data_IF_069986817713
#
_entry.id   IF_069986817713
#
_cell.length_a   1.000
_cell.length_b   1.000
_cell.length_c   1.000
_cell.angle_alpha   90.00
_cell.angle_beta   90.00
_cell.angle_gamma   90.00
#
_symmetry.space_group_name_H-M   'P 1'
#
loop_
_entity.id
_entity.type
_entity.pdbx_description
1 polymer ?
#
# COMPACT_ATOMS: atom_id res chain seq x y z
N UNK A 1 18.67 16.84 -1.92
CA UNK A 1 18.58 17.85 -1.00
C UNK A 1 16.43 17.61 -0.43
N UNK A 2 15.49 16.90 -0.95
CA UNK A 2 14.18 16.35 -0.22
C UNK A 2 14.24 16.48 0.98
N UNK A 3 15.14 15.31 1.32
CA UNK A 3 15.71 14.65 2.61
C UNK A 3 16.25 15.46 3.52
N UNK A 4 17.03 16.85 3.31
CA UNK A 4 17.36 17.86 3.92
C UNK A 4 16.27 18.92 4.58
N UNK A 5 15.75 19.37 3.41
CA UNK A 5 14.10 20.17 3.33
C UNK A 5 13.24 20.01 4.62
N UNK A 6 12.90 18.48 4.36
CA UNK A 6 11.94 17.97 4.99
C UNK A 6 12.60 17.79 6.09
N UNK A 7 13.88 17.42 6.92
CA UNK A 7 13.80 16.96 7.92
C UNK A 7 13.92 15.61 8.13
N UNK A 8 14.20 14.57 6.96
CA UNK A 8 13.56 13.20 6.82
C UNK A 8 14.95 12.32 7.41
N UNK A 9 15.19 11.16 8.02
CA UNK A 9 16.07 10.32 8.12
C UNK A 9 16.37 9.36 6.98
N UNK A 10 15.64 9.38 5.75
CA UNK A 10 15.37 8.90 4.51
C UNK A 10 14.37 8.77 4.19
N UNK A 11 14.37 8.12 2.83
CA UNK A 11 13.66 8.25 1.58
C UNK A 11 13.67 7.17 0.49
N UNK A 12 12.17 6.60 -0.11
CA UNK A 12 12.40 5.95 -1.07
C UNK A 12 11.50 6.77 -1.97
N UNK A 13 12.60 5.64 -3.58
CA UNK A 13 11.15 6.13 -4.71
C UNK A 13 11.08 4.61 -5.24
N UNK A 14 10.04 4.42 -5.50
CA UNK A 14 9.54 3.38 -6.44
C UNK A 14 8.78 3.79 -7.89
N UNK A 15 9.16 3.18 -8.90
CA UNK A 15 8.69 3.64 -10.04
C UNK A 15 8.43 2.51 -10.99
N UNK A 16 7.35 2.07 -11.16
CA UNK A 16 6.85 0.89 -12.15
C UNK A 16 6.16 0.84 -13.18
N UNK A 17 6.09 0.21 -14.41
CA UNK A 17 5.36 0.18 -15.60
C UNK A 17 3.35 -0.52 -14.49
N UNK A 18 2.77 0.28 -14.93
CA UNK A 18 1.71 -0.36 -14.19
C UNK A 18 0.96 -2.10 -14.91
N UNK A 19 1.35 -1.81 -16.06
CA UNK A 19 0.53 -2.62 -17.06
C UNK A 19 1.46 -4.19 -17.33
N UNK A 20 2.45 -3.69 -17.21
CA UNK A 20 3.59 -5.18 -17.32
C UNK A 20 4.47 -5.34 -15.71
N UNK A 21 4.20 -4.61 -14.53
CA UNK A 21 4.96 -4.85 -13.42
C UNK A 21 6.31 -4.28 -13.31
N UNK A 22 7.29 -4.03 -14.80
CA UNK A 22 8.35 -3.92 -14.54
C UNK A 22 9.09 -2.91 -13.52
N UNK A 23 9.49 -2.76 -12.78
CA UNK A 23 10.36 -1.95 -12.06
C UNK A 23 11.22 -1.09 -12.45
N UNK A 24 10.44 0.15 -12.68
CA UNK A 24 11.93 0.98 -14.27
C UNK A 24 12.73 1.71 -13.27
N UNK A 25 12.13 2.35 -11.73
CA UNK A 25 13.59 2.43 -11.41
C UNK A 25 13.12 1.87 -9.79
N UNK A 26 13.77 2.04 -8.88
CA UNK A 26 14.16 1.54 -7.19
C UNK A 26 15.28 2.32 -6.44
N UNK A 27 14.95 3.27 -5.66
CA UNK A 27 16.56 3.93 -5.21
C UNK A 27 15.78 4.56 -3.51
N UNK A 28 16.73 4.06 -2.90
CA UNK A 28 16.64 3.72 -1.26
C UNK A 28 17.40 4.66 -1.12
N UNK A 29 17.89 6.01 0.20
CA UNK A 29 18.56 6.80 0.93
C UNK A 29 18.53 7.02 2.55
N UNK A 30 19.23 6.80 2.56
CA UNK A 30 19.51 7.31 4.15
C UNK A 30 20.06 9.01 4.61
N UNK A 31 19.40 9.59 5.49
CA UNK A 31 20.24 10.88 6.12
C UNK A 31 22.32 10.92 5.55
N UNK A 32 22.22 9.79 6.34
CA UNK A 32 23.49 9.59 6.08
C UNK A 32 24.14 9.23 4.82
N UNK A 33 23.57 9.06 4.03
CA UNK A 33 23.94 8.82 2.53
C UNK A 33 23.98 6.70 2.46
N UNK A 34 23.63 6.09 3.12
CA UNK A 34 23.92 5.16 2.82
C UNK A 34 23.15 4.26 2.01
N UNK A 35 22.76 3.76 1.14
CA UNK A 35 22.31 2.90 0.17
C UNK A 35 21.33 1.59 1.52
N UNK A 36 20.62 1.45 1.72
CA UNK A 36 19.82 0.51 2.31
C UNK A 36 18.91 0.24 1.55
N UNK A 37 18.37 -0.93 1.47
CA UNK A 37 17.13 -1.23 0.11
C UNK A 37 15.80 -1.21 0.99
N UNK A 38 15.22 -0.08 1.53
CA UNK A 38 14.57 0.32 2.37
C UNK A 38 13.44 -0.31 1.76
N UNK A 39 13.08 0.47 0.39
CA UNK A 39 11.74 0.04 -0.57
C UNK A 39 11.21 -1.20 -0.38
N UNK A 40 12.16 -2.57 -0.26
CA UNK A 40 12.19 -3.81 0.21
C UNK A 40 12.34 -4.50 1.33
N UNK A 41 12.78 -3.56 2.55
CA UNK A 41 13.03 -4.25 3.84
C UNK A 41 12.18 -3.33 4.74
N UNK A 42 12.03 -1.94 4.92
CA UNK A 42 11.55 -1.63 5.89
C UNK A 42 10.07 -1.40 5.48
N UNK A 43 9.37 -1.58 6.77
CA UNK A 43 8.10 -1.46 7.28
C UNK A 43 7.32 -0.45 7.80
N UNK A 44 6.50 0.06 7.39
CA UNK A 44 5.75 1.38 7.92
C UNK A 44 4.36 1.33 7.92
N UNK A 45 3.58 2.15 8.83
CA UNK A 45 1.85 2.16 8.59
C UNK A 45 2.13 2.89 7.47
N UNK A 46 0.89 2.77 6.92
CA UNK A 46 0.78 3.41 5.47
C UNK A 46 -0.17 4.85 6.09
N UNK A 47 -1.30 4.73 7.01
CA UNK A 47 -2.05 6.07 7.01
C UNK A 47 -2.37 6.21 5.72
N UNK A 48 -3.02 7.66 5.78
CA UNK A 48 -4.30 7.87 4.74
C UNK A 48 -3.65 7.41 3.26
N UNK A 49 -2.90 7.09 2.97
CA UNK A 49 -2.59 6.64 1.53
C UNK A 49 -3.01 5.20 1.31
N UNK A 50 -3.83 4.13 2.54
CA UNK A 50 -4.34 3.54 2.38
C UNK A 50 -5.64 3.58 2.11
N UNK A 51 -6.71 4.46 2.48
CA UNK A 51 -7.98 4.77 2.31
C UNK A 51 -8.43 4.45 0.73
N UNK A 52 -8.08 4.51 -0.06
CA UNK A 52 -8.23 4.53 -1.95
C UNK A 52 -8.27 2.82 -1.46
N UNK A 53 -7.21 1.99 -1.01
CA UNK A 53 -7.94 0.74 -1.27
C UNK A 53 -9.37 0.07 -0.30
N UNK A 54 -9.63 0.88 1.09
CA UNK A 54 -10.91 0.56 0.95
C UNK A 54 -12.06 1.00 0.13
N UNK A 55 -12.17 2.43 -0.09
CA UNK A 55 -12.69 2.97 -0.88
C UNK A 55 -13.15 2.06 -2.17
N UNK A 56 -11.78 1.75 -2.93
CA UNK A 56 -11.81 0.66 -3.82
C UNK A 56 -13.12 -0.84 -3.74
N UNK A 57 -12.75 -1.05 -2.45
CA UNK A 57 -13.10 -2.47 -2.48
C UNK A 57 -14.73 -1.98 -1.71
N UNK A 58 -15.19 -1.46 -1.25
CA UNK A 58 -16.84 -0.96 -0.90
C UNK A 58 -17.64 -0.60 -2.76
N UNK A 59 -16.27 0.21 -2.99
CA UNK A 59 -17.13 0.34 -4.88
C UNK A 59 -17.21 -1.37 -5.20
N UNK A 60 -16.20 -2.19 -5.35
CA UNK A 60 -16.34 -3.72 -5.80
C UNK A 60 -17.29 -4.27 -5.08
N UNK A 61 -17.36 -4.52 -4.10
CA UNK A 61 -18.37 -5.36 -3.48
C UNK A 61 -20.03 -4.63 -3.41
N UNK A 62 -20.01 -3.51 -3.95
CA UNK A 62 -21.19 -3.00 -3.86
C UNK A 62 -22.42 -2.44 -2.52
N UNK A 63 -21.35 -1.92 -1.46
CA UNK A 63 -21.44 -1.80 -0.43
C UNK A 63 -21.37 -0.18 -0.17
N UNK A 64 -21.58 0.40 -1.37
CA UNK A 64 -21.52 1.80 -1.70
C UNK A 64 -22.06 1.99 -2.53
N UNK A 65 -23.06 3.04 -2.72
CA UNK A 65 -22.90 4.03 -3.93
C UNK A 65 -21.89 5.51 -4.11
N UNK A 66 -21.86 5.82 -5.34
CA UNK A 66 -20.99 6.88 -5.75
C UNK A 66 -21.65 8.29 -4.78
N UNK A 67 -22.87 8.15 -4.91
CA UNK A 67 -23.74 8.83 -4.17
C UNK A 67 -24.12 9.36 -2.96
N UNK A 68 -23.93 8.16 -1.86
CA UNK A 68 -24.38 7.95 -1.04
C UNK A 68 -23.27 9.10 0.22
N UNK A 69 -23.85 9.83 1.46
CA UNK A 69 -23.32 10.29 1.80
C UNK A 69 -23.71 9.72 3.69
N UNK A 70 -21.90 10.25 4.43
CA UNK A 70 -22.20 10.18 5.35
C UNK A 70 -22.25 11.31 6.18
N UNK A 71 -22.65 11.66 7.72
CA UNK A 71 -22.14 12.92 8.57
C UNK A 71 -21.14 12.84 8.85
N UNK A 72 -20.04 14.26 8.91
CA UNK A 72 -18.56 14.00 9.02
C UNK A 72 -18.22 14.83 10.72
N UNK A 73 -20.04 15.14 11.50
CA UNK A 73 -19.70 15.34 12.88
C UNK A 73 -18.91 15.93 13.55
N UNK A 74 -18.97 17.30 12.49
CA UNK A 74 -18.80 18.51 13.30
C UNK A 74 -16.80 18.61 13.76
N UNK A 75 -16.51 17.35 12.53
CA UNK A 75 -14.76 17.07 12.69
C UNK A 75 -14.45 16.32 13.48
N UNK A 76 -15.28 15.83 14.50
CA UNK A 76 -14.93 14.81 15.93
C UNK A 76 -16.11 14.24 16.04
N UNK A 77 -15.60 12.44 16.18
CA UNK A 77 -16.55 11.03 16.36
C UNK A 77 -16.18 10.76 16.99
N UNK A 78 -16.33 10.65 18.43
CA UNK A 78 -16.59 9.78 19.45
C UNK A 78 -16.82 8.28 19.38
N UNK A 79 -15.92 6.92 19.18
CA UNK A 79 -16.02 5.81 18.89
C UNK A 79 -15.67 4.83 20.18
N UNK A 80 -16.62 3.97 20.67
CA UNK A 80 -15.98 3.18 21.79
C UNK A 80 -14.20 3.29 22.16
N UNK A 81 -13.82 3.65 23.07
CA UNK A 81 -12.42 3.63 23.01
C UNK A 81 -12.07 4.77 22.70
N UNK A 82 -12.21 5.73 21.71
CA UNK A 82 -11.32 6.46 20.79
C UNK A 82 -11.71 7.56 20.02
N UNK A 83 -11.35 8.62 19.78
CA UNK A 83 -12.34 9.44 19.65
C UNK A 83 -11.79 9.74 17.57
N UNK A 84 -11.93 9.43 16.71
CA UNK A 84 -11.44 10.16 15.50
C UNK A 84 -11.75 11.20 15.40
N UNK A 85 -10.86 12.30 14.41
CA UNK A 85 -10.47 13.92 14.44
C UNK A 85 -10.30 13.84 12.68
N UNK A 86 -10.89 14.83 11.79
CA UNK A 86 -10.42 15.63 10.67
C UNK A 86 -10.01 16.56 10.58
N UNK A 87 -8.88 16.42 10.03
CA UNK A 87 -7.77 17.95 9.82
C UNK A 87 -8.58 19.50 8.75
N UNK A 88 -9.59 18.59 7.68
CA UNK A 88 -10.62 19.00 7.34
C UNK A 88 -12.00 18.77 7.08
N UNK A 89 -12.66 19.36 8.12
CA UNK A 89 -13.81 19.02 8.61
C UNK A 89 -15.01 19.44 7.29
N UNK A 90 -15.85 18.54 7.36
CA UNK A 90 -16.86 19.45 6.07
C UNK A 90 -18.15 18.55 6.90
N UNK A 91 -19.79 19.13 6.78
CA UNK A 91 -20.60 18.38 7.64
C UNK A 91 -20.86 16.98 6.55
N UNK A 92 -20.95 17.11 5.56
CA UNK A 92 -21.20 15.20 4.80
C UNK A 92 -20.16 15.19 4.12
N UNK A 93 -19.67 13.90 4.06
CA UNK A 93 -18.97 12.97 2.99
C UNK A 93 -19.42 12.42 1.76
N UNK A 94 -19.57 12.46 0.27
CA UNK A 94 -19.12 11.67 -0.21
C UNK A 94 -18.10 10.47 -0.70
N UNK A 95 -18.00 9.47 -0.77
CA UNK A 95 -17.02 8.45 -1.02
C UNK A 95 -15.66 9.10 -1.66
N UNK A 96 -15.95 9.80 -2.52
CA UNK A 96 -15.16 10.66 -3.31
C UNK A 96 -14.18 11.93 -2.54
N UNK A 97 -15.36 12.24 -1.92
CA UNK A 97 -14.82 13.53 -0.60
C UNK A 97 -14.30 13.36 0.57
N UNK A 98 -14.74 12.09 0.93
CA UNK A 98 -13.67 11.78 2.08
C UNK A 98 -12.38 11.08 1.37
N UNK A 99 -12.57 10.66 0.19
CA UNK A 99 -10.67 10.64 0.05
C UNK A 99 -10.37 11.74 -0.40
N UNK A 100 -10.90 13.11 -1.43
CA UNK A 100 -10.45 14.00 -1.73
C UNK A 100 -10.28 14.52 -0.33
N UNK A 101 -10.36 14.87 0.83
CA UNK A 101 -10.20 15.35 1.60
C UNK A 101 -9.35 14.65 2.59
N UNK A 102 -9.19 13.49 2.55
CA UNK A 102 -8.46 12.55 3.29
C UNK A 102 -9.34 12.24 4.74
N UNK A 103 -10.87 12.40 5.04
CA UNK A 103 -11.64 12.36 5.85
C UNK A 103 -11.35 11.14 6.85
N UNK A 104 -11.27 10.78 7.86
CA UNK A 104 -10.54 9.79 8.74
C UNK A 104 -12.12 9.39 9.28
N UNK A 105 -13.16 10.20 9.59
CA UNK A 105 -14.37 10.30 10.06
C UNK A 105 -15.37 9.29 8.84
N UNK A 106 -14.90 9.95 7.00
CA UNK A 106 -15.87 9.87 6.64
C UNK A 106 -15.85 8.58 6.26
N UNK A 107 -13.96 7.85 5.85
CA UNK A 107 -13.70 6.67 5.23
C UNK A 107 -14.60 5.47 6.22
N UNK A 108 -14.37 5.86 7.82
CA UNK A 108 -14.31 5.03 8.63
C UNK A 108 -16.01 4.45 8.53
N UNK A 109 -16.64 5.24 8.14
CA UNK A 109 -17.72 5.53 8.42
C UNK A 109 -19.14 4.65 7.06
N UNK A 110 -17.58 5.05 6.21
CA UNK A 110 -18.16 4.12 4.77
C UNK A 110 -17.50 2.48 4.87
N UNK A 111 -16.76 2.54 5.80
CA UNK A 111 -16.13 1.23 6.11
C UNK A 111 -17.02 0.41 6.98
N UNK A 112 -17.09 0.87 7.75
CA UNK A 112 -18.37 -0.06 8.93
C UNK A 112 -19.50 -0.73 7.79
N UNK A 113 -19.76 -0.42 6.61
CA UNK A 113 -20.49 -1.26 5.64
C UNK A 113 -19.98 -2.90 5.31
N UNK A 114 -18.68 -2.92 5.69
CA UNK A 114 -17.59 -4.18 5.08
C UNK A 114 -17.79 -4.69 6.34
N UNK A 115 -18.18 -6.37 6.16
CA UNK A 115 -17.97 -7.58 7.23
C UNK A 115 -16.26 -7.72 7.75
N UNK A 116 -16.10 -7.80 8.90
CA UNK A 116 -14.64 -7.70 8.94
C UNK A 116 -13.46 -8.66 7.99
N UNK A 117 -14.08 -10.42 7.36
CA UNK A 117 -13.76 -11.21 6.58
C UNK A 117 -13.71 -10.48 5.09
N UNK A 118 -13.98 -9.42 4.79
CA UNK A 118 -14.87 -8.39 3.74
C UNK A 118 -13.34 -7.74 3.30
N UNK A 119 -13.10 -6.67 4.42
CA UNK A 119 -12.07 -5.37 4.92
C UNK A 119 -11.35 -5.96 4.78
N UNK A 120 -10.68 -7.17 5.48
CA UNK A 120 -9.09 -8.45 5.36
C UNK A 120 -8.90 -8.73 4.03
N UNK A 121 -10.14 -9.31 3.16
CA UNK A 121 -9.80 -9.73 1.90
C UNK A 121 -9.51 -8.49 0.91
N UNK A 122 -10.30 -6.90 1.02
CA UNK A 122 -9.48 -6.11 0.17
C UNK A 122 -8.35 -5.88 0.38
N UNK A 123 -7.58 -5.25 1.68
CA UNK A 123 -6.09 -5.61 2.17
C UNK A 123 -5.09 -6.30 1.58
N UNK A 124 -6.04 -7.69 1.58
CA UNK A 124 -4.58 -8.61 1.18
C UNK A 124 -4.73 -9.13 -0.06
N UNK A 125 -5.65 -8.71 -0.65
CA UNK A 125 -6.05 -8.95 -2.09
C UNK A 125 -5.38 -7.78 -2.92
N UNK A 126 -4.98 -6.94 -2.34
CA UNK A 126 -4.38 -5.57 -2.67
C UNK A 126 -2.30 -6.17 -2.43
N UNK A 127 -2.09 -7.05 -1.90
CA UNK A 127 -1.10 -7.41 -1.65
C UNK A 127 -0.22 -7.68 -0.47
N UNK A 128 -1.11 -6.82 0.46
CA UNK A 128 -0.81 -6.20 2.21
C UNK A 128 -0.55 -7.98 2.99
N UNK A 129 0.70 -7.57 3.78
CA UNK A 129 0.95 -8.87 4.68
C UNK A 129 1.50 -9.86 3.96
N UNK A 130 1.82 -9.99 2.45
CA UNK A 130 2.76 -10.62 1.95
C UNK A 130 3.97 -10.44 0.93
N UNK A 131 4.82 -10.90 1.06
CA UNK A 131 5.83 -10.62 -0.11
C UNK A 131 5.55 -10.54 -1.52
N UNK A 132 5.64 -9.56 -2.14
CA UNK A 132 5.50 -9.30 -3.70
C UNK A 132 5.80 -10.39 -4.71
N UNK A 133 6.90 -10.93 -3.91
CA UNK A 133 7.55 -11.80 -5.42
C UNK A 133 8.45 -11.41 -6.14
N UNK A 134 9.26 -10.13 -5.76
CA UNK A 134 10.24 -9.29 -6.62
C UNK A 134 11.20 -10.75 -6.70
N UNK A 135 12.40 -10.00 -7.48
CA UNK A 135 13.64 -10.81 -6.83
C UNK A 135 14.74 -10.23 -6.50
N UNK A 136 14.31 -9.93 -5.09
CA UNK A 136 14.85 -9.65 -3.58
C UNK A 136 14.69 -10.22 -3.06
N UNK A 137 15.72 -11.13 -2.40
CA UNK A 137 15.70 -12.59 -1.06
C UNK A 137 15.74 -11.80 0.10
N UNK A 138 15.60 -10.64 0.45
CA UNK A 138 15.10 -10.24 1.72
C UNK A 138 14.31 -9.36 1.58
N UNK A 139 13.15 -9.51 0.61
CA UNK A 139 11.57 -8.69 0.89
C UNK A 139 11.17 -8.68 2.57
N UNK A 140 10.22 -7.84 2.88
CA UNK A 140 10.22 -8.07 4.35
C UNK A 140 8.29 -8.34 3.96
N UNK A 141 7.71 -9.34 4.54
CA UNK A 141 6.02 -9.14 4.05
C UNK A 141 5.60 -8.11 4.50
N UNK A 142 5.57 -7.26 5.41
CA UNK A 142 4.96 -6.05 6.32
C UNK A 142 4.14 -6.82 7.08
N UNK A 143 2.75 -6.59 7.56
CA UNK A 143 2.18 -7.50 8.34
C UNK A 143 0.55 -6.93 8.03
N UNK A 144 -0.23 -8.21 7.91
CA UNK A 144 -1.78 -7.57 8.20
C UNK A 144 -2.46 -8.81 8.82
N UNK A 145 -3.02 -8.93 10.28
CA UNK A 145 -3.73 -9.79 11.22
C UNK A 145 -5.05 -9.80 10.60
N UNK A 146 -5.47 -11.67 10.68
CA UNK A 146 -6.38 -11.73 10.17
C UNK A 146 -7.65 -11.59 10.97
N UNK A 147 -8.99 -10.85 10.56
CA UNK A 147 -10.19 -10.81 11.74
C UNK A 147 -10.21 -11.12 12.97
N UNK A 148 -10.07 -12.36 13.19
CA UNK A 148 -10.31 -13.46 14.52
C UNK A 148 -9.07 -12.50 15.26
N UNK A 149 -8.37 -12.23 15.47
CA UNK A 149 -7.33 -11.38 16.51
C UNK A 149 -8.39 -9.90 16.29
N UNK A 150 -8.77 -9.26 15.57
CA UNK A 150 -9.05 -8.00 15.62
C UNK A 150 -9.83 -7.42 16.68
N UNK A 151 -9.68 -6.37 17.09
CA UNK A 151 -9.84 -6.06 18.78
C UNK A 151 -11.16 -4.74 18.07
N UNK A 152 -11.92 -4.54 18.85
CA UNK A 152 -12.69 -3.33 18.45
C UNK A 152 -12.53 -2.29 17.32
N UNK A 153 -11.69 -1.34 17.96
CA UNK A 153 -11.05 -0.56 16.95
C UNK A 153 -10.56 -1.35 16.04
N UNK A 154 -10.13 -2.21 15.43
CA UNK A 154 -8.78 -2.61 14.16
C UNK A 154 -9.65 -2.18 13.17
N UNK A 155 -11.21 -2.52 12.95
CA UNK A 155 -11.45 -2.43 11.97
C UNK A 155 -11.70 -0.63 11.48
N UNK A 156 -11.72 0.44 12.40
CA UNK A 156 -11.79 1.88 12.06
C UNK A 156 -10.55 1.90 12.02
N UNK A 157 -9.30 1.51 12.49
CA UNK A 157 -7.92 1.59 12.80
C UNK A 157 -7.49 1.47 11.12
N UNK A 158 -7.82 0.30 10.47
CA UNK A 158 -7.34 -0.35 9.03
C UNK A 158 -7.95 0.13 7.86
N UNK A 159 -9.26 0.72 7.95
CA UNK A 159 -9.88 1.61 7.26
C UNK A 159 -8.84 3.14 6.98
N UNK A 160 -8.16 3.30 7.65
CA UNK A 160 -7.53 4.82 7.83
C UNK A 160 -6.16 3.88 7.69
N UNK A 161 -5.81 3.07 7.48
CA UNK A 161 -4.38 2.80 7.31
C UNK A 161 -3.14 2.35 8.53
N UNK A 162 -4.01 2.49 9.36
CA UNK A 162 -3.67 1.82 10.73
C UNK A 162 -3.43 0.41 11.22
N UNK A 163 -2.55 -0.51 11.64
CA UNK A 163 -2.70 -1.52 12.22
C UNK A 163 -2.28 -2.75 11.33
N UNK A 164 -1.91 -2.13 10.38
CA UNK A 164 -1.41 -3.04 9.28
C UNK A 164 0.40 -2.35 8.80
N UNK A 165 1.25 -2.79 8.25
CA UNK A 165 2.52 -2.63 7.92
C UNK A 165 2.87 -2.99 6.61
N UNK A 166 3.35 -2.02 5.81
CA UNK A 166 3.44 -2.59 4.56
C UNK A 166 5.02 -1.81 3.94
N UNK A 167 5.59 -2.15 3.00
CA UNK A 167 6.84 -2.08 2.12
C UNK A 167 6.20 -1.02 1.05
N UNK A 168 7.33 -0.33 0.61
CA UNK A 168 6.95 0.80 -0.33
C UNK A 168 7.04 0.08 -1.39
N UNK A 169 7.56 -0.81 -1.79
CA UNK A 169 7.06 -1.81 -3.29
C UNK A 169 5.91 -2.35 -3.13
N UNK A 170 5.35 -2.43 -2.18
CA UNK A 170 3.64 -2.97 -1.75
C UNK A 170 2.96 -2.18 -2.20
N UNK A 171 3.06 -0.72 -1.73
CA UNK A 171 2.33 -0.06 -1.81
C UNK A 171 2.27 0.87 -3.44
N UNK A 172 3.65 0.74 -3.78
CA UNK A 172 3.44 1.25 -5.53
C UNK A 172 2.40 -0.05 -6.49
N UNK A 173 2.63 -1.42 -5.88
CA UNK A 173 2.39 -2.23 -6.27
C UNK A 173 0.53 -2.19 -6.46
N UNK A 174 0.28 -2.26 -5.37
CA UNK A 174 -1.18 -1.86 -4.74
C UNK A 174 -1.82 -0.44 -5.68
N UNK A 175 -0.81 0.42 -6.03
CA UNK A 175 -1.52 1.70 -6.81
C UNK A 175 -1.50 0.93 -8.25
N UNK A 176 -0.28 0.69 -8.45
CA UNK A 176 -0.49 -0.16 -9.66
C UNK A 176 -1.59 -1.19 -10.22
N UNK A 177 -2.22 -1.86 -9.42
CA UNK A 177 -3.59 -2.43 -9.93
C UNK A 177 -4.87 -1.20 -9.53
N UNK A 178 -4.17 -0.35 -8.99
CA UNK A 178 -5.94 0.44 -9.44
C UNK A 178 -5.13 1.30 -10.98
N UNK A 179 -4.18 1.29 -11.21
CA UNK A 179 -4.02 1.98 -12.54
C UNK A 179 -4.29 0.57 -13.71
N UNK A 180 -4.04 -0.57 -13.62
CA UNK A 180 -4.50 -1.13 -14.40
C UNK A 180 -5.71 -2.34 -14.44
N UNK A 181 -6.71 -1.79 -14.17
CA UNK A 181 -8.28 -2.04 -14.39
C UNK A 181 -8.03 -3.71 -12.80
N UNK A 182 -7.37 -2.87 -11.76
CA UNK A 182 -7.48 -4.02 -10.80
C UNK A 182 -7.11 -5.11 -10.56
N UNK A 183 -5.90 -5.22 -11.55
CA UNK A 183 -5.29 -7.00 -11.42
C UNK A 183 -3.76 -5.96 -11.07
N UNK A 184 -3.55 -6.87 -10.18
CA UNK A 184 -2.32 -6.79 -8.71
C UNK A 184 -1.48 -7.76 -9.73
N UNK A 185 -0.34 -7.45 -10.19
CA UNK A 185 1.21 -7.94 -10.99
C UNK A 185 1.96 -8.64 -9.87
N UNK A 186 2.95 -9.14 -10.16
CA UNK A 186 3.86 -9.57 -9.57
C UNK A 186 4.80 -8.77 -10.32
N UNK A 187 5.76 -8.01 -9.37
CA UNK A 187 7.06 -7.10 -10.01
C UNK A 187 8.01 -7.60 -10.16
N UNK A 188 8.80 -7.39 -11.14
CA UNK A 188 9.72 -7.76 -11.80
C UNK A 188 10.81 -6.85 -11.87
N UNK A 189 12.31 -6.91 -11.72
CA UNK A 189 13.31 -6.34 -12.13
C UNK A 189 14.60 -6.82 -13.13
N UNK A 190 13.72 -8.07 -13.48
CA UNK A 190 14.52 -8.50 -14.38
C UNK A 190 14.04 -8.27 -15.77
N UNK A 191 13.76 -7.65 -16.53
CA UNK A 191 13.23 -7.60 -18.02
C UNK A 191 13.83 -8.74 -18.51
N UNK A 192 14.87 -9.14 -18.85
CA UNK A 192 15.12 -10.65 -19.48
C UNK A 192 16.69 -10.83 -18.99
N UNK A 193 16.57 -12.46 -19.07
CA UNK A 193 17.93 -13.39 -19.31
C UNK A 193 18.47 -13.94 -20.61
N UNK A 194 19.39 -13.32 -20.79
CA UNK A 194 19.90 -13.72 -22.07
C UNK A 194 20.88 -14.52 -22.23
N UNK A 195 20.62 -16.17 -22.27
CA UNK A 195 21.65 -17.41 -22.22
C UNK A 195 22.97 -16.84 -23.54
N UNK A 196 23.98 -16.77 -22.97
CA UNK A 196 24.97 -17.13 -24.05
C UNK A 196 25.01 -18.49 -24.93
N UNK A 197 25.08 -18.68 -25.54
CA UNK A 197 25.31 -19.82 -26.57
C UNK A 197 26.61 -20.67 -26.41
N UNK A 198 27.01 -21.36 -25.37
CA UNK A 198 28.67 -21.26 -25.81
C UNK A 198 28.29 -22.15 -27.09
N UNK A 199 29.16 -22.03 -27.93
CA UNK A 199 29.40 -22.21 -29.08
C UNK A 199 30.82 -23.12 -28.59
N UNK A 200 30.27 -24.79 -28.61
CA UNK A 200 31.56 -25.71 -28.66
C UNK A 200 33.03 -25.00 -28.05
N UNK A 201 32.88 -25.68 -26.80
CA UNK A 201 34.87 -25.16 -26.23
C UNK A 201 34.25 -26.12 -24.80
N UNK A 202 35.48 -27.28 -24.78
CA UNK A 202 35.03 -28.21 -23.68
C UNK A 202 35.32 -27.58 -22.25
N UNK A 203 34.19 -28.53 -21.43
CA UNK A 203 34.21 -28.08 -20.20
C UNK A 203 35.26 -27.41 -19.16
N UNK A 204 35.14 -26.35 -19.01
CA UNK A 204 35.70 -25.72 -17.95
C UNK A 204 36.76 -24.55 -18.18
N UNK A 205 36.20 -23.35 -18.23
CA UNK A 205 36.43 -22.64 -17.25
C UNK A 205 35.50 -21.07 -17.87
N UNK A 206 35.18 -20.68 -17.07
CA UNK A 206 34.08 -19.32 -17.25
C UNK A 206 35.09 -17.71 -16.89
N UNK A 207 35.39 -17.05 -17.50
CA UNK A 207 36.31 -15.89 -17.12
C UNK A 207 35.15 -14.58 -17.30
N UNK A 208 35.04 -14.20 -16.00
CA UNK A 208 34.28 -12.80 -16.36
C UNK A 208 35.34 -11.27 -16.56
N UNK A 209 34.80 -10.83 -17.36
CA UNK A 209 35.01 -9.84 -17.54
C UNK A 209 34.64 -8.17 -16.85
#
# INVERSE_FOLDING_TARGET
>A
DALRRMDADGGDVVMLDPTSGEVLALASRTREGSARPSAFTDTFEPGSIAKIFAAAGLLTLRRVSPTDRVSGEGGKWRLPGRTITDEDPQPSFTLADAIRVSSNIGIVKFAARLEPDEQYAILRDFGFGTPTGIEFPAEAAGRLRPPSVWQRPSAASLAMGYELSVTPIQVAMAYGALANDGVLLEPTLIREVRGGSVEGGAPGTVRYR
#
